data_IF_382517705873
#
_entry.id   IF_382517705873
#
_cell.length_a   1.000
_cell.length_b   1.000
_cell.length_c   1.000
_cell.angle_alpha   90.00
_cell.angle_beta   90.00
_cell.angle_gamma   90.00
#
_symmetry.space_group_name_H-M   'P 1'
#
loop_
_entity.id
_entity.type
_entity.pdbx_description
1 polymer ?
#
# COMPACT_ATOMS: atom_id res chain seq x y z
N UNK A 1 18.90 -27.51 26.68
CA UNK A 1 20.07 -27.43 26.77
C UNK A 1 20.54 -25.58 26.62
N UNK A 2 21.23 -25.60 27.96
CA UNK A 2 21.78 -23.71 28.18
C UNK A 2 22.73 -23.38 26.33
N UNK A 3 22.20 -22.56 25.88
CA UNK A 3 23.35 -21.78 25.03
C UNK A 3 23.88 -20.84 25.50
N UNK A 4 25.60 -21.35 25.16
CA UNK A 4 26.51 -21.13 25.93
C UNK A 4 27.15 -19.53 24.85
N UNK A 5 26.90 -19.27 23.94
CA UNK A 5 27.27 -18.64 22.88
C UNK A 5 26.50 -18.00 22.00
N UNK A 6 25.70 -17.00 21.61
CA UNK A 6 24.88 -16.53 19.91
C UNK A 6 25.44 -15.22 19.74
N UNK A 7 25.65 -15.40 18.47
CA UNK A 7 25.61 -13.83 17.47
C UNK A 7 24.96 -13.72 16.62
N UNK A 8 24.44 -12.56 16.51
CA UNK A 8 23.16 -12.23 15.26
C UNK A 8 23.98 -11.11 14.42
N UNK A 9 23.59 -11.21 12.80
CA UNK A 9 23.62 -10.21 12.09
C UNK A 9 22.04 -9.96 11.70
N UNK A 10 21.39 -8.57 12.09
CA UNK A 10 20.29 -7.81 11.09
C UNK A 10 20.49 -6.60 10.55
N UNK A 11 19.81 -7.00 9.12
CA UNK A 11 20.39 -6.34 7.86
C UNK A 11 18.83 -6.03 7.23
N UNK A 12 18.92 -5.02 6.56
CA UNK A 12 17.78 -4.54 5.67
C UNK A 12 18.00 -4.83 4.26
N UNK A 13 17.14 -5.13 3.22
CA UNK A 13 17.69 -4.88 1.88
C UNK A 13 18.19 -3.21 1.20
N UNK A 14 18.31 -2.40 1.53
CA UNK A 14 18.20 -0.87 1.96
C UNK A 14 19.30 -0.67 2.68
N UNK A 15 19.81 -1.32 4.04
CA UNK A 15 20.80 -0.96 4.73
C UNK A 15 21.19 -2.74 5.26
N UNK A 16 22.85 -2.53 5.18
CA UNK A 16 23.54 -3.78 5.59
C UNK A 16 23.36 -3.86 7.45
N UNK A 17 23.17 -3.01 8.12
CA UNK A 17 23.03 -2.83 9.76
C UNK A 17 22.16 -2.25 10.39
N UNK A 18 21.31 -3.11 10.45
CA UNK A 18 20.74 -2.86 11.44
C UNK A 18 20.69 -2.54 12.92
N UNK A 19 20.41 -1.30 13.85
CA UNK A 19 20.39 -1.46 15.77
C UNK A 19 19.63 -2.67 15.71
N UNK A 20 19.78 -3.29 16.50
CA UNK A 20 18.90 -4.41 17.43
C UNK A 20 19.62 -4.75 18.85
N UNK A 21 18.94 -5.10 19.74
CA UNK A 21 18.66 -5.67 20.93
C UNK A 21 17.97 -6.88 21.17
N UNK A 22 18.87 -7.73 21.77
CA UNK A 22 18.24 -8.99 22.02
C UNK A 22 18.45 -9.34 24.12
N UNK A 23 17.13 -10.20 23.94
CA UNK A 23 16.85 -10.29 25.17
C UNK A 23 16.67 -12.26 25.45
N UNK A 24 17.19 -12.65 26.15
CA UNK A 24 17.10 -14.26 26.36
C UNK A 24 15.75 -14.48 26.99
N UNK A 25 14.95 -15.25 26.94
CA UNK A 25 14.20 -15.83 28.08
C UNK A 25 14.19 -17.51 27.92
N UNK A 26 13.35 -17.83 28.60
CA UNK A 26 13.16 -19.64 28.83
C UNK A 26 13.36 -20.73 27.79
N UNK A 27 12.26 -19.89 27.07
CA UNK A 27 12.11 -20.58 25.77
C UNK A 27 12.53 -20.38 24.26
N UNK A 28 13.19 -18.96 24.59
CA UNK A 28 13.73 -18.42 23.37
C UNK A 28 14.63 -17.17 23.09
N UNK A 29 14.95 -16.36 22.44
CA UNK A 29 15.60 -15.06 22.09
C UNK A 29 14.42 -13.94 21.05
N UNK A 30 14.73 -12.75 22.18
CA UNK A 30 13.80 -11.99 21.58
C UNK A 30 14.71 -10.98 20.85
N UNK A 31 14.42 -10.91 19.36
CA UNK A 31 15.21 -9.62 18.68
C UNK A 31 14.54 -8.65 18.72
N UNK A 32 14.85 -7.36 19.18
CA UNK A 32 14.10 -5.95 19.12
C UNK A 32 14.68 -5.13 17.93
N UNK A 33 14.12 -4.89 16.61
CA UNK A 33 15.18 -3.84 16.02
C UNK A 33 14.53 -2.49 16.36
N UNK A 34 15.99 -1.75 16.34
CA UNK A 34 15.25 -0.48 17.61
C UNK A 34 15.42 0.85 15.93
N UNK A 35 15.71 0.81 14.83
CA UNK A 35 15.87 1.36 13.73
C UNK A 35 13.95 1.43 12.96
N UNK A 36 13.78 2.61 12.31
CA UNK A 36 12.46 2.46 11.94
C UNK A 36 12.63 1.96 10.52
N UNK A 37 11.74 1.56 10.43
CA UNK A 37 12.17 0.21 9.18
C UNK A 37 11.17 0.97 8.28
N UNK A 38 11.32 1.30 7.18
CA UNK A 38 10.87 1.31 6.20
C UNK A 38 9.44 0.49 5.45
N UNK A 39 8.68 1.05 4.64
CA UNK A 39 7.70 -0.20 4.66
C UNK A 39 8.02 -1.19 3.55
N UNK A 40 7.63 -2.20 3.04
CA UNK A 40 7.91 -3.07 2.07
C UNK A 40 9.74 -3.39 2.60
N UNK A 41 10.22 -3.46 3.19
CA UNK A 41 11.54 -3.58 3.74
C UNK A 41 11.63 -5.26 3.70
N UNK A 42 12.71 -5.82 3.03
CA UNK A 42 13.12 -7.52 3.36
C UNK A 42 14.13 -7.04 4.66
N UNK A 43 13.79 -7.66 5.79
CA UNK A 43 14.82 -8.06 6.82
C UNK A 43 15.22 -9.23 7.03
N UNK A 44 16.52 -9.34 7.08
CA UNK A 44 17.33 -10.76 7.13
C UNK A 44 17.85 -11.22 8.76
N UNK A 45 17.85 -11.89 9.32
CA UNK A 45 18.36 -11.89 10.82
C UNK A 45 19.16 -13.61 10.75
N UNK A 46 20.56 -13.06 10.44
CA UNK A 46 21.29 -14.06 10.31
C UNK A 46 21.48 -14.66 12.17
N UNK A 47 21.76 -15.63 12.28
CA UNK A 47 22.25 -16.56 13.42
C UNK A 47 23.41 -16.95 13.17
N UNK A 48 24.40 -16.10 13.12
CA UNK A 48 25.87 -16.30 12.76
C UNK A 48 26.55 -17.31 14.16
N UNK A 49 26.22 -17.72 14.78
CA UNK A 49 26.60 -18.54 16.01
C UNK A 49 25.97 -18.41 17.02
N UNK A 50 25.78 -19.81 17.16
CA UNK A 50 24.69 -20.42 18.62
C UNK A 50 25.79 -21.96 18.80
N UNK A 51 26.63 -21.61 20.27
CA UNK A 51 27.10 -22.75 21.03
C UNK A 51 26.12 -23.47 21.62
N UNK A 52 25.57 -24.79 22.00
CA UNK A 52 25.25 -24.99 22.63
C UNK A 52 26.65 -25.71 23.43
N UNK A 53 25.96 -26.29 24.74
CA UNK A 53 26.62 -27.19 26.03
C UNK A 53 28.09 -28.37 25.36
N UNK A 54 27.10 -28.79 23.94
CA UNK A 54 27.77 -30.09 23.53
C UNK A 54 29.27 -29.11 22.71
N UNK A 55 29.15 -28.03 22.41
CA UNK A 55 30.22 -27.39 21.70
C UNK A 55 29.88 -27.66 20.30
N UNK A 56 28.63 -27.93 19.93
CA UNK A 56 28.36 -27.53 18.31
C UNK A 56 27.36 -26.16 18.10
N UNK A 57 28.32 -26.16 16.87
CA UNK A 57 28.02 -24.59 16.39
C UNK A 57 26.64 -24.79 15.30
N UNK A 58 25.73 -23.97 15.35
CA UNK A 58 24.16 -23.96 14.77
C UNK A 58 24.16 -22.68 14.19
N UNK A 59 24.26 -22.27 12.86
CA UNK A 59 23.46 -21.16 12.26
C UNK A 59 22.29 -21.52 11.75
N UNK A 60 21.82 -20.43 11.30
CA UNK A 60 20.30 -19.94 10.75
C UNK A 60 20.02 -19.03 10.27
N UNK A 61 18.93 -18.76 9.17
CA UNK A 61 18.72 -17.37 8.76
C UNK A 61 16.88 -17.39 8.17
N UNK A 62 16.37 -16.12 8.92
CA UNK A 62 14.93 -15.77 9.05
C UNK A 62 15.00 -14.70 8.48
N UNK A 63 14.16 -14.84 6.98
CA UNK A 63 13.81 -13.61 6.21
C UNK A 63 12.26 -13.05 6.65
N UNK A 64 12.11 -11.74 6.64
CA UNK A 64 10.43 -11.32 6.62
C UNK A 64 10.64 -9.85 6.13
N UNK A 65 9.45 -9.40 5.84
CA UNK A 65 8.80 -7.93 5.38
C UNK A 65 8.41 -7.17 6.56
N UNK A 66 8.72 -5.93 6.25
CA UNK A 66 8.16 -5.17 7.06
C UNK A 66 6.79 -4.88 6.54
N UNK A 67 5.77 -3.75 7.22
CA UNK A 67 4.52 -4.07 6.90
C UNK A 67 4.26 -3.33 5.51
N UNK A 68 3.33 -3.48 4.99
CA UNK A 68 3.17 -2.83 3.40
C UNK A 68 2.62 -1.70 4.00
N UNK A 69 2.76 -0.48 3.91
CA UNK A 69 1.86 0.52 4.18
C UNK A 69 0.84 1.10 3.22
N UNK A 70 -0.05 1.63 4.18
CA UNK A 70 -1.27 1.40 2.91
C UNK A 70 -2.29 0.31 2.85
N UNK A 71 -1.77 -0.87 3.38
CA UNK A 71 -2.35 -2.46 3.74
C UNK A 71 -2.94 -2.22 4.79
N UNK A 72 -4.16 -1.56 4.60
CA UNK A 72 -5.38 -1.26 6.31
C UNK A 72 -6.05 -2.72 6.45
N UNK A 73 -5.69 -3.19 5.72
CA UNK A 73 -6.93 -4.90 6.14
C UNK A 73 -5.83 -5.99 6.13
N UNK A 74 -4.73 -5.75 6.12
CA UNK A 74 -3.62 -6.59 6.58
C UNK A 74 -3.51 -8.10 5.59
N UNK A 75 -3.78 -7.84 4.41
CA UNK A 75 -3.98 -8.69 3.40
C UNK A 75 -2.74 -9.02 2.58
N UNK A 76 -1.88 -8.18 2.31
CA UNK A 76 -0.93 -7.72 1.60
C UNK A 76 -0.99 -7.06 0.09
N UNK A 77 -1.91 -6.73 0.33
CA UNK A 77 -2.22 -5.89 -1.17
C UNK A 77 -1.99 -4.14 -0.92
N UNK A 78 -2.28 -3.57 -1.71
CA UNK A 78 -2.93 -2.10 -1.66
C UNK A 78 -4.45 -2.22 -2.92
N UNK A 79 -5.13 -2.45 -2.09
CA UNK A 79 -6.40 -2.11 -3.41
C UNK A 79 -7.88 -1.21 -2.80
N UNK A 80 -8.75 -1.46 -3.32
CA UNK A 80 -10.11 -0.75 -2.99
C UNK A 80 -10.54 -1.09 -1.95
N UNK A 81 -10.03 -2.26 -1.40
CA UNK A 81 -10.61 -2.66 0.48
C UNK A 81 -9.77 -2.04 1.08
N UNK A 82 -8.57 -0.82 0.84
CA UNK A 82 -8.22 -0.27 1.48
C UNK A 82 -8.69 0.84 1.61
N UNK A 83 -8.74 1.42 -0.08
CA UNK A 83 -9.38 2.92 0.10
C UNK A 83 -10.75 2.92 1.11
N UNK A 84 -11.66 1.65 1.37
CA UNK A 84 -13.10 1.63 1.51
C UNK A 84 -12.71 1.59 2.97
N UNK A 85 -11.60 0.75 3.61
CA UNK A 85 -10.86 0.62 5.24
C UNK A 85 -10.29 2.43 5.85
N UNK A 86 -9.65 2.91 4.60
CA UNK A 86 -9.71 4.30 4.92
C UNK A 86 -11.03 5.23 5.09
N UNK A 87 -11.58 5.27 4.30
CA UNK A 87 -12.37 6.33 3.85
C UNK A 87 -13.72 5.96 5.30
N UNK A 88 -14.10 4.50 5.82
CA UNK A 88 -14.68 4.15 6.65
C UNK A 88 -14.34 4.83 8.12
N UNK A 89 -12.86 4.73 8.41
CA UNK A 89 -11.88 4.86 9.50
C UNK A 89 -12.02 6.39 9.48
N UNK A 90 -11.57 7.05 8.18
CA UNK A 90 -11.82 8.92 8.65
C UNK A 90 -12.42 9.19 9.38
N UNK A 91 -12.18 10.52 10.00
CA UNK A 91 -10.39 10.74 10.52
C UNK A 91 -10.13 10.20 12.06
N UNK A 92 -10.10 8.63 11.94
CA UNK A 92 -9.47 8.10 12.71
C UNK A 92 -8.18 7.72 12.92
N UNK A 93 -7.40 7.04 14.13
CA UNK A 93 -5.95 6.80 13.89
C UNK A 93 -5.28 6.36 13.35
N UNK A 94 -6.46 5.17 12.84
CA UNK A 94 -5.47 4.25 11.80
C UNK A 94 -5.79 4.45 10.24
N UNK A 95 -5.76 5.50 10.11
CA UNK A 95 -5.98 5.92 9.09
C UNK A 95 -4.84 7.46 8.83
N UNK A 96 -4.48 7.50 9.96
CA UNK A 96 -2.73 8.37 9.76
C UNK A 96 -2.03 7.24 9.98
N UNK A 97 -1.75 7.93 8.22
CA UNK A 97 -0.56 6.89 7.59
C UNK A 97 0.63 8.40 7.28
N UNK A 98 0.49 9.32 7.37
CA UNK A 98 1.45 10.55 6.96
C UNK A 98 2.02 11.25 8.39
N UNK A 99 2.92 12.51 7.96
CA UNK A 99 3.45 12.38 6.92
C UNK A 99 4.32 10.96 6.61
N UNK A 100 4.80 11.06 5.15
CA UNK A 100 5.66 9.94 5.19
C UNK A 100 7.13 10.66 4.21
N UNK A 101 8.11 10.04 4.18
CA UNK A 101 9.54 10.60 3.38
C UNK A 101 10.01 9.01 2.55
N UNK A 102 11.01 9.22 1.81
CA UNK A 102 11.53 8.41 0.82
C UNK A 102 10.84 8.18 -0.41
N UNK A 103 10.54 6.87 -1.09
CA UNK A 103 9.73 6.64 -2.19
C UNK A 103 9.08 5.10 -1.98
N UNK A 104 8.36 5.16 -2.60
CA UNK A 104 7.58 3.68 -2.62
C UNK A 104 8.17 2.57 -2.93
N UNK A 105 8.01 1.40 -2.78
CA UNK A 105 7.51 0.97 -1.74
C UNK A 105 7.95 1.35 -0.22
N UNK A 106 9.54 2.00 -0.40
CA UNK A 106 10.37 2.29 0.96
C UNK A 106 10.14 3.28 1.47
N UNK A 107 8.91 3.77 2.01
CA UNK A 107 8.36 5.03 2.57
C UNK A 107 8.47 4.70 4.11
N UNK A 108 9.34 5.83 4.98
CA UNK A 108 9.80 6.15 6.17
C UNK A 108 8.36 6.45 6.62
N UNK A 109 7.33 6.00 7.19
CA UNK A 109 5.86 6.84 7.97
C UNK A 109 6.27 7.32 9.29
N UNK A 110 6.02 8.73 9.42
CA UNK A 110 6.23 9.48 10.45
C UNK A 110 4.63 10.35 11.06
N UNK A 111 3.62 9.14 11.29
CA UNK A 111 2.28 9.43 11.53
C UNK A 111 2.23 10.92 12.52
N UNK A 112 1.47 11.54 12.20
CA UNK A 112 1.35 13.31 13.21
C UNK A 112 0.32 13.28 14.22
N UNK A 113 -0.42 12.13 13.97
CA UNK A 113 -1.47 11.80 15.45
C UNK A 113 -3.24 12.92 14.26
N UNK A 114 -3.15 13.52 13.11
CA UNK A 114 -3.72 13.69 12.85
C UNK A 114 -4.44 13.36 11.16
N UNK A 115 -5.46 12.61 10.87
CA UNK A 115 -5.84 12.23 9.75
C UNK A 115 -5.89 13.68 8.44
N UNK A 116 -5.39 13.92 7.74
CA UNK A 116 -5.61 14.85 6.71
C UNK A 116 -5.07 14.34 5.33
N UNK A 117 -4.84 15.03 4.66
CA UNK A 117 -4.32 14.70 3.61
C UNK A 117 -2.81 14.73 3.05
N UNK A 118 -2.46 14.64 4.21
CA UNK A 118 -0.93 14.02 3.92
C UNK A 118 -0.55 12.53 4.50
N UNK A 119 -1.69 11.88 4.74
CA UNK A 119 -2.25 10.50 5.05
C UNK A 119 -2.72 10.13 3.33
N UNK A 120 -3.60 11.09 3.15
CA UNK A 120 -3.88 10.81 2.01
C UNK A 120 -2.88 10.44 0.69
N UNK A 121 -2.30 11.29 0.83
CA UNK A 121 -0.97 11.65 -0.47
C UNK A 121 -0.07 10.55 0.42
N UNK A 122 0.37 9.90 1.08
CA UNK A 122 1.06 8.73 1.68
C UNK A 122 0.66 7.07 1.11
N UNK A 123 -0.78 7.31 1.47
CA UNK A 123 -1.84 6.06 1.06
C UNK A 123 -1.61 6.60 -0.80
N UNK A 124 -1.69 7.60 -1.68
CA UNK A 124 -1.61 7.64 -3.12
C UNK A 124 -0.39 6.82 -3.52
N UNK A 125 0.91 7.53 -2.82
CA UNK A 125 2.14 7.31 -3.63
C UNK A 125 2.23 5.06 -3.25
N UNK A 126 1.74 4.84 -2.73
CA UNK A 126 1.91 3.30 -2.35
C UNK A 126 1.12 2.62 -3.36
N UNK A 127 -0.49 3.09 -3.56
CA UNK A 127 -1.20 3.10 -4.21
C UNK A 127 -0.34 2.82 -5.73
N UNK A 128 0.12 4.07 -6.05
CA UNK A 128 1.03 4.09 -7.54
C UNK A 128 1.84 2.79 -7.77
N UNK A 129 2.72 3.09 -6.73
CA UNK A 129 4.03 1.86 -6.80
C UNK A 129 2.74 0.27 -6.93
N UNK A 130 1.99 0.16 -6.31
CA UNK A 130 1.67 -0.81 -6.02
C UNK A 130 0.86 -1.90 -7.13
N UNK A 131 0.02 -0.57 -8.06
CA UNK A 131 -0.78 -0.85 -9.56
C UNK A 131 0.13 -1.13 -10.42
N UNK A 132 1.64 -0.04 -10.39
CA UNK A 132 2.33 0.21 -11.41
C UNK A 132 3.81 -0.87 -11.75
N UNK A 133 4.28 -1.15 -10.26
CA UNK A 133 5.69 -2.05 -10.47
C UNK A 133 5.37 -2.69 -10.09
N UNK A 134 4.25 -3.24 -8.58
CA UNK A 134 4.36 -4.71 -8.10
C UNK A 134 3.40 -5.31 -8.92
N UNK A 135 2.37 -4.89 -9.40
CA UNK A 135 1.43 -5.96 -10.06
C UNK A 135 1.13 -5.83 -11.39
N UNK A 136 2.01 -5.40 -12.44
CA UNK A 136 2.19 -5.45 -13.40
C UNK A 136 2.17 -6.31 -14.35
N UNK A 137 2.29 -7.76 -14.22
CA UNK A 137 1.72 -9.23 -14.40
C UNK A 137 0.02 -9.18 -14.08
N UNK A 138 0.02 -9.10 -13.22
CA UNK A 138 -1.38 -9.42 -13.13
C UNK A 138 -2.42 -8.23 -13.42
N UNK A 139 -2.08 -7.31 -13.90
CA UNK A 139 -3.26 -6.62 -15.07
C UNK A 139 -2.82 -6.90 -16.88
N UNK A 140 -1.83 -7.71 -16.93
CA UNK A 140 -1.96 -7.95 -18.24
C UNK A 140 -2.47 -9.94 -18.44
N UNK A 141 -2.13 -10.29 -16.84
CA UNK A 141 -2.90 -11.71 -17.24
C UNK A 141 -3.63 -12.32 -16.42
N UNK A 142 -4.69 -10.95 -15.10
CA UNK A 142 -5.29 -11.31 -15.31
C UNK A 142 -7.00 -10.79 -16.13
N UNK A 143 -6.91 -12.00 -16.41
CA UNK A 143 -8.29 -12.50 -17.03
C UNK A 143 -9.20 -12.09 -15.63
N UNK A 144 -9.59 -11.05 -14.78
CA UNK A 144 -10.45 -11.09 -13.71
C UNK A 144 -11.85 -10.68 -14.35
N UNK A 145 -12.77 -11.60 -14.82
CA UNK A 145 -13.74 -10.92 -15.52
C UNK A 145 -14.28 -11.28 -14.43
N UNK A 146 -14.53 -9.71 -13.37
CA UNK A 146 -15.65 -9.67 -12.72
C UNK A 146 -16.70 -9.50 -13.45
N UNK A 147 -17.33 -10.16 -13.56
CA UNK A 147 -19.10 -10.24 -14.63
C UNK A 147 -19.59 -9.10 -14.07
N UNK A 148 -18.77 -7.68 -13.63
CA UNK A 148 -19.33 -6.53 -13.91
C UNK A 148 -19.67 -6.03 -15.54
N UNK A 149 -21.32 -5.28 -15.54
CA UNK A 149 -21.70 -4.86 -16.53
C UNK A 149 -20.88 -3.20 -16.30
N UNK A 150 -20.21 -3.25 -17.00
CA UNK A 150 -19.67 -1.75 -16.77
C UNK A 150 -19.87 -1.34 -17.84
N UNK A 151 -20.46 -0.57 -18.59
CA UNK A 151 -21.09 0.21 -19.16
C UNK A 151 -19.59 1.44 -19.53
N UNK A 152 -19.62 2.22 -20.57
CA UNK A 152 -18.42 3.29 -20.80
C UNK A 152 -19.11 3.78 -22.25
N UNK A 153 -19.47 5.03 -21.93
CA UNK A 153 -20.29 5.84 -22.75
C UNK A 153 -19.23 7.09 -22.98
N UNK A 154 -18.80 7.40 -24.30
CA UNK A 154 -17.88 9.00 -24.50
C UNK A 154 -19.23 9.13 -25.47
N UNK A 155 -19.82 10.37 -24.26
CA UNK A 155 -20.68 11.53 -25.16
C UNK A 155 -19.69 13.41 -25.23
N UNK A 156 -19.14 13.59 -26.24
CA UNK A 156 -19.12 14.81 -26.81
C UNK A 156 -17.52 14.83 -25.82
N UNK A 157 -17.86 15.80 -24.52
CA UNK A 157 -16.48 15.97 -23.48
C UNK A 157 -16.93 15.28 -22.33
N UNK A 158 -17.57 14.47 -22.13
CA UNK A 158 -17.56 13.46 -20.82
C UNK A 158 -17.54 11.56 -21.21
N UNK A 159 -17.22 10.94 -19.95
CA UNK A 159 -17.12 9.69 -20.54
C UNK A 159 -18.20 9.07 -18.96
N UNK A 160 -18.87 8.73 -19.81
CA UNK A 160 -20.40 8.13 -18.54
C UNK A 160 -19.74 6.59 -18.16
N UNK A 161 -19.75 6.78 -17.09
CA UNK A 161 -19.78 5.13 -16.47
C UNK A 161 -20.46 4.99 -15.64
N UNK A 162 -21.10 3.44 -15.92
CA UNK A 162 -22.42 2.97 -15.62
C UNK A 162 -21.53 2.32 -14.55
N UNK A 163 -21.83 1.72 -13.19
CA UNK A 163 -21.53 1.15 -12.28
C UNK A 163 -22.67 0.11 -11.90
N UNK A 164 -22.31 -1.32 -11.42
CA UNK A 164 -23.76 -2.13 -10.77
C UNK A 164 -24.25 -1.39 -9.64
N UNK A 165 -25.40 -1.61 -9.37
CA UNK A 165 -25.57 -1.63 -8.00
C UNK A 165 -24.56 -2.38 -6.42
N UNK A 166 -24.54 -1.59 -5.68
CA UNK A 166 -24.12 -2.00 -4.94
C UNK A 166 -22.37 -1.94 -5.11
N UNK A 167 -22.27 -0.75 -5.92
CA UNK A 167 -20.76 -0.34 -6.32
C UNK A 167 -20.12 0.01 -4.98
N UNK A 168 -19.08 -0.52 -3.89
CA UNK A 168 -18.96 0.57 -3.28
C UNK A 168 -17.17 1.05 -3.55
N UNK A 169 -16.89 0.67 -4.92
CA UNK A 169 -15.41 1.68 -5.13
C UNK A 169 -15.41 0.94 -6.57
N UNK A 170 -14.29 1.95 -7.34
CA UNK A 170 -14.07 1.80 -8.67
C UNK A 170 -12.62 2.39 -9.20
N UNK A 171 -12.00 2.02 -9.49
CA UNK A 171 -10.66 2.60 -10.34
C UNK A 171 -11.09 2.59 -11.89
N UNK A 172 -10.50 3.78 -12.60
CA UNK A 172 -10.55 4.26 -13.77
C UNK A 172 -9.16 4.52 -14.09
N UNK A 173 -8.46 3.35 -15.08
CA UNK A 173 -7.09 3.91 -15.54
C UNK A 173 -7.19 4.19 -17.03
N UNK A 174 -6.40 5.87 -17.72
CA UNK A 174 -6.72 5.95 -18.94
C UNK A 174 -4.78 6.22 -19.06
N UNK A 175 -5.03 4.82 -20.39
CA UNK A 175 -3.77 5.48 -20.73
C UNK A 175 -3.33 5.98 -22.06
N UNK A 176 -2.02 5.99 -22.09
CA UNK A 176 -1.82 7.18 -22.87
C UNK A 176 -2.64 8.38 -23.13
N UNK A 177 -2.96 8.96 -22.32
CA UNK A 177 -3.50 10.21 -22.47
C UNK A 177 -2.71 11.80 -22.17
N UNK A 178 -2.72 12.55 -23.44
CA UNK A 178 -2.74 13.71 -23.67
C UNK A 178 -3.23 14.44 -22.60
N UNK A 179 -3.84 13.98 -21.66
CA UNK A 179 -5.14 14.84 -20.64
C UNK A 179 -4.09 15.09 -19.60
N UNK A 180 -4.30 15.77 -18.37
CA UNK A 180 -3.56 16.11 -16.95
C UNK A 180 -4.81 15.89 -16.16
N UNK A 181 -4.86 15.08 -14.58
CA UNK A 181 -5.82 15.17 -13.64
C UNK A 181 -6.63 16.26 -13.93
N UNK A 182 -6.05 17.39 -13.57
CA UNK A 182 -6.98 19.21 -13.30
C UNK A 182 -8.31 19.03 -14.93
N UNK A 183 -7.56 18.21 -15.80
CA UNK A 183 -8.38 18.59 -17.00
C UNK A 183 -9.92 17.68 -16.71
N UNK A 184 -9.85 17.23 -15.34
CA UNK A 184 -11.38 16.21 -15.67
C UNK A 184 -11.50 16.22 -13.86
N UNK A 185 -13.26 16.68 -14.46
CA UNK A 185 -13.86 16.29 -12.87
C UNK A 185 -14.95 15.44 -12.74
N UNK A 186 -15.48 14.44 -11.62
CA UNK A 186 -16.19 13.86 -11.79
C UNK A 186 -17.55 14.53 -11.04
N UNK A 187 -18.62 14.13 -11.89
CA UNK A 187 -20.22 14.83 -11.59
C UNK A 187 -20.50 13.51 -10.96
N UNK A 188 -21.82 13.74 -10.45
CA UNK A 188 -22.52 13.24 -9.74
C UNK A 188 -21.93 12.33 -8.53
N UNK A 189 -20.74 12.70 -7.56
CA UNK A 189 -20.40 12.70 -6.28
C UNK A 189 -21.34 12.75 -5.47
N UNK A 190 -21.35 11.71 -4.16
CA UNK A 190 -22.31 11.98 -2.88
C UNK A 190 -21.25 12.96 -2.13
N UNK A 191 -22.16 13.84 -1.21
CA UNK A 191 -21.39 14.28 -0.26
C UNK A 191 -20.85 13.41 0.60
N UNK A 192 -19.58 13.26 0.63
CA UNK A 192 -18.88 12.23 1.57
C UNK A 192 -18.26 10.87 0.74
N UNK A 193 -18.70 10.88 -0.55
CA UNK A 193 -17.70 10.09 -1.77
C UNK A 193 -16.19 10.61 -1.06
N UNK A 194 -15.29 9.62 -1.65
CA UNK A 194 -13.83 9.45 -1.40
C UNK A 194 -13.30 9.36 -3.07
N UNK A 195 -12.54 10.01 -3.13
CA UNK A 195 -11.97 10.42 -4.92
C UNK A 195 -10.59 10.60 -4.55
N UNK A 196 -9.96 10.29 -5.44
CA UNK A 196 -8.04 11.14 -5.64
C UNK A 196 -7.90 10.37 -6.99
N UNK A 197 -6.90 11.53 -7.67
CA UNK A 197 -6.41 10.98 -9.09
C UNK A 197 -5.16 11.23 -9.55
N UNK A 198 -3.98 10.18 -9.74
CA UNK A 198 -2.76 10.22 -9.63
C UNK A 198 -2.61 10.40 -11.02
N UNK A 199 -0.88 10.88 -11.80
CA UNK A 199 -0.87 11.25 -12.73
C UNK A 199 0.60 10.48 -12.89
N UNK A 200 1.27 9.54 -13.84
CA UNK A 200 2.12 9.20 -13.82
C UNK A 200 2.61 9.60 -15.74
N UNK A 201 3.43 10.71 -15.47
CA UNK A 201 4.32 11.71 -16.57
C UNK A 201 4.62 10.48 -17.46
N UNK A 202 5.81 9.48 -16.64
CA UNK A 202 6.66 8.67 -17.30
C UNK A 202 5.90 7.63 -18.27
N UNK A 203 4.98 7.35 -17.78
CA UNK A 203 4.00 6.25 -18.65
C UNK A 203 2.98 6.66 -19.82
N UNK A 204 2.44 8.06 -19.41
CA UNK A 204 1.40 8.82 -19.76
C UNK A 204 -0.09 8.09 -19.35
N UNK A 205 -0.02 7.80 -18.09
CA UNK A 205 -1.20 7.50 -17.37
C UNK A 205 -1.96 8.23 -16.00
N UNK A 206 -2.90 8.17 -16.56
CA UNK A 206 -3.85 8.76 -15.24
C UNK A 206 -4.57 6.96 -14.88
N UNK A 207 -4.70 7.96 -13.09
CA UNK A 207 -5.51 6.95 -12.74
C UNK A 207 -6.72 7.50 -11.70
N UNK A 208 -7.95 7.17 -11.70
CA UNK A 208 -8.88 8.08 -10.89
C UNK A 208 -9.20 6.70 -9.92
N UNK A 209 -9.26 7.08 -8.82
CA UNK A 209 -9.99 6.18 -7.44
C UNK A 209 -11.08 6.78 -7.27
N UNK A 210 -12.02 5.91 -6.78
CA UNK A 210 -13.19 6.45 -6.47
C UNK A 210 -14.05 5.64 -5.28
N UNK A 211 -14.52 5.99 -4.37
CA UNK A 211 -14.88 4.95 -3.34
C UNK A 211 -16.07 5.91 -2.24
N UNK A 212 -17.20 4.88 -1.96
CA UNK A 212 -18.23 5.33 -1.18
C UNK A 212 -18.60 4.31 -0.13
N UNK A 213 -18.75 4.42 1.33
CA UNK A 213 -19.20 3.41 1.84
C UNK A 213 -20.71 3.45 1.69
N UNK A 214 -21.48 4.20 1.13
CA UNK A 214 -23.22 3.58 0.43
C UNK A 214 -23.18 3.21 -0.50
N UNK A 215 -22.04 2.85 -1.42
CA UNK A 215 -22.23 2.28 -2.58
C UNK A 215 -22.06 3.87 -3.36
N UNK A 216 -21.40 3.67 -4.83
CA UNK A 216 -21.53 4.90 -6.19
C UNK A 216 -22.70 4.75 -6.36
N UNK A 217 -23.07 6.31 -6.56
CA UNK A 217 -24.05 6.23 -7.80
C UNK A 217 -24.03 6.47 -9.02
N UNK A 218 -24.92 5.52 -9.51
CA UNK A 218 -24.89 4.91 -10.86
C UNK A 218 -25.81 6.24 -11.92
N UNK A 219 -25.29 6.51 -13.19
CA UNK A 219 -23.96 6.64 -13.23
C UNK A 219 -22.74 7.63 -12.98
N UNK A 220 -21.73 7.86 -12.95
CA UNK A 220 -20.57 8.32 -12.63
C UNK A 220 -20.60 9.13 -13.95
N UNK A 221 -20.05 10.86 -13.93
CA UNK A 221 -19.65 11.17 -15.32
C UNK A 221 -18.66 12.17 -15.04
N UNK A 222 -17.69 11.80 -16.13
CA UNK A 222 -16.25 12.06 -16.26
C UNK A 222 -16.20 13.38 -17.18
N UNK A 223 -16.42 14.61 -16.77
CA UNK A 223 -16.05 16.09 -18.06
C UNK A 223 -14.77 15.95 -17.87
N UNK A 224 -14.36 16.24 -19.17
CA UNK A 224 -13.37 17.37 -19.63
C UNK A 224 -13.22 18.59 -19.60
N UNK A 225 -12.78 19.59 -18.70
CA UNK A 225 -12.53 20.92 -19.08
C UNK A 225 -11.72 21.51 -20.02
#
# INVERSE_FOLDING_TARGET
KPILKFGFTVSASQDSNLNYSTVIQDSGIIISILDILPSYETITVNLDTAIAFNLLNYTDTMVFRSKLWGDLNDDYKISVEDILSFNQNWPKVNTDLGPVSGMAPYLFPSPDGISDLKDLAAFGKMWVWYYHEYNQDSLLSSNISYNYDIHTEWEKNYLKLVVPENTYGAELVFFNSNFKVKDFHINNLKNGSFHFAVSDTDRNLISFVIADKSGLDSPLTFSLV
#
